data_IF_549600126382
#
_entry.id   IF_549600126382
#
_cell.length_a   1.000
_cell.length_b   1.000
_cell.length_c   1.000
_cell.angle_alpha   90.00
_cell.angle_beta   90.00
_cell.angle_gamma   90.00
#
_symmetry.space_group_name_H-M   'P 1'
#
loop_
_entity.id
_entity.type
_entity.pdbx_description
1 polymer ?
#
# COMPACT_ATOMS: atom_id res chain seq x y z
N UNK A 1 4.02 16.49 -5.92
CA UNK A 1 3.78 16.52 -7.06
C UNK A 1 3.04 15.48 -7.63
N UNK A 2 2.41 15.27 -8.99
CA UNK A 2 1.55 14.45 -9.23
C UNK A 2 0.97 14.74 -11.00
N UNK A 3 0.20 13.38 -11.71
CA UNK A 3 0.54 13.74 -13.25
C UNK A 3 0.03 15.29 -13.84
N UNK A 4 -0.45 16.20 -13.53
CA UNK A 4 -0.90 17.28 -14.24
C UNK A 4 0.40 18.08 -13.17
N UNK A 5 1.59 17.67 -12.62
CA UNK A 5 2.65 18.82 -12.59
C UNK A 5 3.67 18.23 -13.36
N UNK A 6 3.66 17.59 -14.48
CA UNK A 6 4.43 17.15 -15.33
C UNK A 6 3.95 17.45 -16.84
N UNK A 7 4.68 18.56 -17.33
CA UNK A 7 4.74 19.03 -18.69
C UNK A 7 4.50 18.05 -19.83
N UNK A 8 4.78 16.83 -19.77
CA UNK A 8 4.43 15.65 -20.50
C UNK A 8 3.07 14.91 -20.36
N UNK A 9 2.49 15.57 -19.43
CA UNK A 9 1.42 14.87 -18.97
C UNK A 9 0.12 16.25 -18.67
N UNK A 10 0.11 17.32 -18.83
CA UNK A 10 -0.71 18.61 -18.26
C UNK A 10 -1.76 18.34 -18.64
N UNK A 11 -1.91 17.99 -20.16
CA UNK A 11 -3.15 17.66 -20.89
C UNK A 11 -3.53 16.45 -21.26
N UNK A 12 -3.07 15.32 -20.31
CA UNK A 12 -4.30 14.34 -20.08
C UNK A 12 -5.31 13.63 -20.21
N UNK A 13 -5.88 13.14 -20.90
CA UNK A 13 -7.36 12.51 -20.34
C UNK A 13 -7.37 11.71 -19.17
N UNK A 14 -8.11 12.09 -18.39
CA UNK A 14 -8.74 10.99 -16.72
C UNK A 14 -9.60 10.55 -17.05
N UNK A 15 -9.44 8.88 -17.28
CA UNK A 15 -10.67 7.92 -17.43
C UNK A 15 -10.48 7.69 -16.18
N UNK A 16 -11.69 8.04 -15.18
CA UNK A 16 -12.36 7.48 -13.61
C UNK A 16 -13.44 6.16 -14.22
N UNK A 17 -13.06 5.20 -14.00
CA UNK A 17 -13.76 4.28 -13.77
C UNK A 17 -14.37 3.59 -12.53
N UNK A 18 -15.57 3.27 -12.15
CA UNK A 18 -15.90 2.79 -10.66
C UNK A 18 -17.06 2.30 -11.01
N UNK A 19 -17.76 1.09 -10.34
CA UNK A 19 -18.77 0.67 -10.31
C UNK A 19 -20.13 1.16 -9.37
N UNK A 20 -19.80 2.25 -8.44
CA UNK A 20 -20.27 3.13 -7.63
C UNK A 20 -20.53 4.03 -7.91
N UNK A 21 -21.64 4.82 -8.89
CA UNK A 21 -22.19 6.02 -9.46
C UNK A 21 -22.03 7.45 -8.28
N UNK A 22 -21.99 7.09 -6.95
CA UNK A 22 -21.76 7.93 -6.09
C UNK A 22 -20.44 8.46 -5.47
N UNK A 23 -19.41 7.50 -5.98
CA UNK A 23 -17.90 7.71 -5.46
C UNK A 23 -17.28 8.25 -6.55
N UNK A 24 -17.71 7.72 -8.00
CA UNK A 24 -17.48 8.15 -9.18
C UNK A 24 -17.55 9.67 -9.36
N UNK A 25 -19.23 10.17 -8.63
CA UNK A 25 -19.30 11.46 -8.98
C UNK A 25 -18.42 12.60 -8.24
N UNK A 26 -18.71 12.44 -6.89
CA UNK A 26 -16.94 12.76 -6.19
C UNK A 26 -15.77 12.87 -6.55
N UNK A 27 -15.18 11.98 -7.16
CA UNK A 27 -13.93 11.89 -7.30
C UNK A 27 -13.97 12.67 -8.82
N UNK A 28 -14.66 12.35 -9.85
CA UNK A 28 -15.00 13.28 -10.73
C UNK A 28 -15.11 14.96 -10.67
N UNK A 29 -15.89 15.29 -9.55
CA UNK A 29 -16.10 16.69 -9.07
C UNK A 29 -14.69 17.54 -8.61
N UNK A 30 -13.71 16.29 -7.50
CA UNK A 30 -12.52 16.82 -7.02
C UNK A 30 -11.40 16.68 -7.99
N UNK A 31 -11.39 15.99 -9.24
CA UNK A 31 -10.48 16.21 -10.17
C UNK A 31 -11.18 17.39 -11.67
N UNK A 32 -12.57 17.76 -11.32
CA UNK A 32 -12.68 19.16 -12.29
C UNK A 32 -12.49 19.92 -11.29
N UNK A 33 -11.88 20.40 -9.54
CA UNK A 33 -12.07 21.43 -9.47
C UNK A 33 -10.47 21.64 -9.46
N UNK A 34 -9.75 20.36 -9.57
CA UNK A 34 -7.86 20.03 -9.91
C UNK A 34 -7.92 21.26 -10.92
N UNK A 35 -8.01 20.41 -11.75
CA UNK A 35 -8.02 21.15 -13.71
C UNK A 35 -8.23 22.74 -13.25
N UNK A 36 -9.41 23.22 -12.79
CA UNK A 36 -9.98 24.39 -13.01
C UNK A 36 -8.89 25.28 -11.96
N UNK A 37 -8.64 24.88 -10.81
CA UNK A 37 -7.64 25.99 -10.08
C UNK A 37 -6.16 25.58 -10.28
N UNK A 38 -5.64 24.65 -11.24
CA UNK A 38 -4.11 24.95 -11.69
C UNK A 38 -4.42 25.16 -13.11
N UNK A 39 -5.93 25.60 -14.04
CA UNK A 39 -5.60 26.14 -14.98
C UNK A 39 -5.30 24.76 -16.25
N UNK A 40 -4.99 23.71 -15.91
CA UNK A 40 -4.90 22.70 -16.74
C UNK A 40 -5.54 22.37 -18.20
N UNK A 41 -4.95 22.16 -19.20
CA UNK A 41 -5.90 21.66 -20.54
C UNK A 41 -6.00 20.07 -20.48
N UNK A 42 -6.45 18.97 -19.19
CA UNK A 42 -6.67 18.41 -19.22
C UNK A 42 -8.14 17.73 -19.47
N UNK A 43 -8.38 16.30 -19.53
CA UNK A 43 -9.82 16.46 -19.80
C UNK A 43 -10.39 15.37 -19.09
N UNK A 44 -11.22 14.99 -17.89
CA UNK A 44 -11.74 14.42 -17.26
C UNK A 44 -13.07 13.51 -17.44
N UNK A 45 -13.01 12.71 -17.83
CA UNK A 45 -14.38 11.55 -17.75
C UNK A 45 -15.00 10.74 -17.05
N UNK A 46 -15.73 10.36 -16.87
CA UNK A 46 -15.66 9.08 -15.79
C UNK A 46 -17.62 8.37 -16.35
N UNK A 47 -17.29 6.88 -16.11
CA UNK A 47 -17.42 6.05 -16.77
C UNK A 47 -17.86 4.72 -15.71
N UNK A 48 -18.74 4.01 -15.80
CA UNK A 48 -19.43 2.78 -15.27
C UNK A 48 -18.61 1.32 -15.91
N UNK A 49 -18.45 1.82 -17.30
CA UNK A 49 -18.25 0.77 -18.50
C UNK A 49 -16.61 0.70 -18.71
N UNK A 50 -16.01 0.19 -18.36
CA UNK A 50 -14.99 -0.54 -18.25
C UNK A 50 -13.64 -0.54 -19.81
N UNK A 51 -14.88 -1.16 -21.30
CA UNK A 51 -14.11 -0.83 -22.01
C UNK A 51 -14.16 0.71 -22.54
N UNK A 52 -15.17 1.48 -22.35
CA UNK A 52 -15.16 3.36 -22.51
C UNK A 52 -13.39 3.23 -21.62
N UNK A 53 -13.48 3.35 -20.73
CA UNK A 53 -12.48 3.60 -19.66
C UNK A 53 -11.13 2.98 -20.20
N UNK A 54 -10.69 1.82 -21.05
CA UNK A 54 -9.38 1.18 -21.36
C UNK A 54 -9.32 1.46 -22.67
N UNK A 55 -10.07 2.09 -23.68
CA UNK A 55 -10.00 1.79 -25.40
C UNK A 55 -8.99 2.92 -25.58
N UNK A 56 -8.08 2.64 -25.95
CA UNK A 56 -6.57 3.53 -26.10
C UNK A 56 -5.76 4.01 -25.31
N UNK A 57 -6.13 3.90 -24.20
CA UNK A 57 -5.00 4.31 -22.85
C UNK A 57 -3.57 3.74 -23.23
N UNK A 58 -3.01 4.97 -22.76
CA UNK A 58 -1.46 4.49 -22.97
C UNK A 58 -0.90 4.07 -21.05
N UNK A 59 -2.28 4.44 -20.19
CA UNK A 59 -1.64 3.66 -18.52
C UNK A 59 -3.28 3.41 -18.06
N UNK A 60 -2.99 2.27 -17.16
CA UNK A 60 -4.41 1.80 -16.32
C UNK A 60 -3.30 1.87 -14.97
N UNK A 61 -4.18 2.69 -14.29
CA UNK A 61 -4.14 2.56 -12.28
C UNK A 61 -5.80 2.24 -11.83
N UNK A 62 -4.90 0.64 -10.93
CA UNK A 62 -6.07 0.00 -10.76
C UNK A 62 -5.67 0.10 -8.66
N UNK A 63 -6.61 0.33 -8.62
CA UNK A 63 -7.22 0.79 -6.94
C UNK A 63 -8.50 0.18 -6.46
N UNK A 64 -8.37 -1.37 -6.36
CA UNK A 64 -9.94 -1.58 -6.03
C UNK A 64 -10.27 -2.49 -5.14
N UNK A 65 -11.13 -2.44 -4.40
CA UNK A 65 -11.76 -3.03 -3.40
C UNK A 65 -13.01 -4.40 -3.99
N UNK A 66 -12.34 -5.56 -3.86
CA UNK A 66 -13.59 -6.81 -4.34
C UNK A 66 -14.51 -6.64 -2.99
N UNK A 67 -15.47 -6.79 -3.19
CA UNK A 67 -16.39 -7.51 -2.45
C UNK A 67 -17.06 -5.80 -0.88
N UNK A 68 -16.19 -4.99 -1.07
CA UNK A 68 -16.24 -4.06 -0.51
C UNK A 68 -15.95 -4.13 1.46
N UNK A 69 -16.47 -3.65 2.04
CA UNK A 69 -15.75 -3.47 3.26
C UNK A 69 -16.27 -4.35 4.40
N UNK A 70 -18.20 -4.97 4.23
CA UNK A 70 -18.41 -5.72 5.07
C UNK A 70 -18.05 -7.16 4.31
N UNK A 71 -17.63 -7.37 3.44
CA UNK A 71 -16.89 -9.04 3.09
C UNK A 71 -15.25 -8.53 3.29
N UNK A 72 -14.82 -7.60 3.95
CA UNK A 72 -13.04 -7.79 4.36
C UNK A 72 -13.40 -7.84 6.06
N UNK A 73 -14.37 -7.39 6.49
CA UNK A 73 -15.18 -7.42 8.08
C UNK A 73 -15.14 -9.16 8.38
N UNK A 74 -15.64 -9.89 7.27
CA UNK A 74 -15.94 -11.38 7.55
C UNK A 74 -14.57 -12.07 7.76
N UNK A 75 -13.91 -11.60 6.47
CA UNK A 75 -11.71 -11.95 6.27
C UNK A 75 -11.32 -11.43 7.85
N UNK A 76 -11.94 -10.46 8.35
CA UNK A 76 -10.98 -10.24 9.68
C UNK A 76 -11.88 -11.35 11.06
N UNK A 77 -13.40 -10.81 11.18
CA UNK A 77 -14.01 -11.10 12.47
C UNK A 77 -14.17 -12.41 12.35
N UNK A 78 -13.72 -13.25 11.50
CA UNK A 78 -14.77 -14.49 11.31
C UNK A 78 -13.30 -15.46 12.03
N UNK A 79 -12.17 -15.48 11.50
CA UNK A 79 -10.53 -15.79 11.73
C UNK A 79 -10.27 -15.93 13.84
N UNK A 80 -10.89 -14.37 13.77
CA UNK A 80 -10.84 -13.60 15.23
C UNK A 80 -11.65 -15.02 16.44
N UNK A 81 -12.80 -15.07 16.00
CA UNK A 81 -13.27 -16.62 16.60
C UNK A 81 -12.97 -17.96 17.52
N UNK A 82 -11.82 -17.95 16.22
CA UNK A 82 -11.04 -19.43 16.37
C UNK A 82 -9.20 -18.70 16.75
N UNK A 83 -9.63 -17.33 17.78
CA UNK A 83 -7.46 -16.91 18.08
C UNK A 83 -6.93 -16.54 17.32
N UNK A 84 -7.40 -15.95 16.01
CA UNK A 84 -6.20 -15.70 15.14
C UNK A 84 -6.47 -14.06 14.71
N UNK A 85 -5.74 -13.24 15.55
CA UNK A 85 -5.47 -11.57 15.39
C UNK A 85 -5.45 -11.12 14.24
N UNK A 86 -5.65 -10.22 13.81
CA UNK A 86 -5.55 -9.63 12.29
C UNK A 86 -6.02 -8.29 12.47
N UNK A 87 -4.53 -6.95 12.13
CA UNK A 87 -4.70 -6.15 12.04
C UNK A 87 -4.95 -5.57 11.09
N UNK A 88 -4.85 -5.43 9.84
CA UNK A 88 -4.71 -5.00 8.45
C UNK A 88 -5.68 -6.24 7.69
N UNK A 89 -4.93 -7.22 7.36
CA UNK A 89 -5.42 -8.15 6.97
C UNK A 89 -5.82 -8.60 4.86
N UNK A 90 -4.95 -7.24 4.85
CA UNK A 90 -5.12 -6.98 3.11
C UNK A 90 -4.16 -7.77 2.14
N UNK A 91 -3.12 -8.32 3.36
CA UNK A 91 -1.35 -8.60 2.50
C UNK A 91 -1.37 -10.35 2.67
N UNK A 92 -1.47 -10.88 4.06
CA UNK A 92 -1.39 -12.18 4.17
C UNK A 92 -2.46 -13.26 5.02
N UNK A 93 -2.11 -14.47 6.00
CA UNK A 93 -2.69 -15.15 6.37
C UNK A 93 -3.97 -15.39 5.86
N UNK A 94 -5.26 -15.53 6.82
CA UNK A 94 -6.30 -16.35 6.44
C UNK A 94 -7.17 -15.10 5.52
N UNK A 95 -7.13 -13.81 6.14
CA UNK A 95 -7.57 -12.71 5.91
C UNK A 95 -7.29 -12.37 3.99
N UNK A 96 -5.75 -12.01 3.93
CA UNK A 96 -5.05 -11.82 2.79
C UNK A 96 -5.22 -13.07 1.64
N UNK A 97 -5.11 -14.42 2.05
CA UNK A 97 -5.58 -15.19 1.29
C UNK A 97 -6.99 -15.50 0.79
N UNK A 98 -8.32 -15.25 1.17
CA UNK A 98 -9.50 -14.97 0.77
C UNK A 98 -9.77 -13.84 0.36
N UNK A 99 -8.62 -12.65 0.30
CA UNK A 99 -9.23 -11.41 -0.46
C UNK A 99 -8.39 -11.49 -1.59
N UNK A 100 -7.56 -12.49 -1.58
CA UNK A 100 -6.84 -12.71 -3.16
C UNK A 100 -7.75 -14.01 -4.07
N UNK A 101 -7.85 -14.64 -3.10
CA UNK A 101 -8.60 -15.64 -3.93
C UNK A 101 -10.27 -15.16 -4.64
N UNK A 102 -10.79 -14.33 -3.95
CA UNK A 102 -11.67 -13.52 -4.72
C UNK A 102 -11.66 -12.22 -5.57
N UNK A 103 -9.97 -11.50 -5.42
CA UNK A 103 -9.55 -10.99 -6.21
C UNK A 103 -8.95 -11.09 -7.90
N UNK A 104 -8.24 -12.27 -7.39
CA UNK A 104 -7.46 -12.86 -8.65
C UNK A 104 -8.18 -12.72 -9.75
N UNK A 105 -9.49 -13.07 -9.70
CA UNK A 105 -10.36 -13.28 -11.24
C UNK A 105 -10.78 -12.23 -11.70
N UNK A 106 -11.25 -11.10 -11.06
CA UNK A 106 -11.24 -10.07 -11.51
C UNK A 106 -10.01 -9.16 -11.87
N UNK A 107 -8.91 -9.33 -11.39
CA UNK A 107 -7.76 -8.73 -11.77
C UNK A 107 -7.54 -9.29 -13.13
N UNK A 108 -7.08 -10.79 -13.14
CA UNK A 108 -7.35 -11.31 -14.55
C UNK A 108 -8.31 -11.01 -15.78
N UNK A 109 -9.50 -10.45 -15.47
CA UNK A 109 -10.60 -10.43 -16.44
C UNK A 109 -9.99 -8.98 -16.88
N UNK A 110 -9.62 -7.69 -15.75
CA UNK A 110 -9.20 -6.57 -16.47
C UNK A 110 -7.73 -6.75 -17.40
N UNK A 111 -7.14 -7.60 -16.79
CA UNK A 111 -6.01 -7.50 -17.91
C UNK A 111 -6.37 -8.24 -18.99
N UNK A 112 -7.30 -9.13 -19.32
CA UNK A 112 -7.60 -9.57 -20.54
C UNK A 112 -8.22 -7.98 -21.11
N UNK A 113 -8.75 -7.32 -20.30
CA UNK A 113 -9.61 -6.12 -21.30
C UNK A 113 -8.51 -5.30 -21.69
N UNK A 114 -7.42 -4.74 -20.90
CA UNK A 114 -6.53 -4.09 -21.32
C UNK A 114 -5.54 -5.19 -22.27
N UNK A 115 -5.35 -6.14 -22.77
CA UNK A 115 -4.86 -7.16 -23.82
C UNK A 115 -5.85 -6.41 -25.33
N UNK A 116 -6.44 -6.52 -25.09
CA UNK A 116 -7.72 -6.34 -25.93
C UNK A 116 -8.00 -5.08 -26.56
N UNK A 117 -7.84 -3.78 -25.27
CA UNK A 117 -8.36 -2.21 -25.66
C UNK A 117 -7.10 -1.16 -25.62
N UNK A 118 -6.15 -1.88 -25.26
CA UNK A 118 -5.20 -0.89 -24.96
C UNK A 118 -3.44 -2.17 -24.44
N UNK A 119 -3.70 -2.89 -25.48
CA UNK A 119 -2.06 -3.40 -25.09
C UNK A 119 -0.73 -2.89 -24.75
N UNK A 120 -1.05 -1.93 -25.21
CA UNK A 120 0.86 -1.18 -25.14
C UNK A 120 0.55 -0.28 -23.85
N UNK A 121 -0.68 -0.37 -23.34
CA UNK A 121 -0.92 0.09 -21.90
C UNK A 121 0.36 -0.24 -20.76
N UNK A 122 0.64 0.28 -19.86
CA UNK A 122 1.47 0.34 -18.54
C UNK A 122 0.49 0.30 -17.06
N UNK A 123 0.39 -0.46 -17.05
CA UNK A 123 -0.47 -0.99 -15.98
C UNK A 123 0.24 -0.96 -14.66
N UNK A 124 -0.74 -0.11 -13.78
CA UNK A 124 -0.06 0.08 -12.58
C UNK A 124 -0.91 -0.21 -11.26
N UNK A 125 -0.77 -1.38 -10.64
CA UNK A 125 -1.49 -2.11 -9.56
C UNK A 125 -1.03 -1.03 -8.07
N UNK A 126 -2.22 -0.70 -7.41
CA UNK A 126 -2.04 -0.57 -5.90
C UNK A 126 -3.13 -1.46 -4.72
N UNK A 127 -3.63 -2.37 -5.45
CA UNK A 127 -4.36 -3.33 -5.18
C UNK A 127 -3.77 -4.20 -4.54
N UNK A 128 -4.38 -4.39 -3.18
CA UNK A 128 -3.81 -5.87 -2.06
C UNK A 128 -4.74 -7.00 -2.56
N UNK A 129 -4.23 -8.08 -2.19
CA UNK A 129 -2.98 -8.28 -1.63
C UNK A 129 -1.55 -8.42 -3.11
N UNK A 130 -0.92 -7.28 -2.66
CA UNK A 130 -0.35 -7.22 -4.13
C UNK A 130 0.90 -8.19 -4.86
N UNK A 131 1.60 -9.28 -4.02
CA UNK A 131 2.72 -9.86 -4.81
C UNK A 131 1.44 -11.45 -5.10
N UNK A 132 0.49 -11.55 -4.52
CA UNK A 132 -0.24 -12.27 -4.64
C UNK A 132 -1.21 -12.32 -6.02
N UNK A 133 -1.70 -10.68 -6.24
CA UNK A 133 -2.15 -10.43 -7.36
C UNK A 133 -0.96 -10.19 -8.47
N UNK A 134 -0.08 -9.55 -8.24
CA UNK A 134 1.01 -8.62 -9.48
C UNK A 134 1.40 -10.80 -10.32
N UNK A 135 1.86 -11.90 -9.60
CA UNK A 135 2.14 -13.07 -9.71
C UNK A 135 0.89 -13.48 -10.65
N UNK A 136 -0.33 -13.52 -10.37
CA UNK A 136 -1.07 -14.26 -10.80
C UNK A 136 -0.77 -13.70 -12.44
N UNK A 137 -1.00 -12.26 -12.14
CA UNK A 137 -1.38 -11.33 -13.69
C UNK A 137 -0.18 -11.42 -14.24
N UNK A 138 1.38 -11.75 -13.71
CA UNK A 138 2.71 -11.54 -14.68
C UNK A 138 2.44 -13.11 -14.92
N UNK A 139 1.92 -14.15 -14.21
CA UNK A 139 2.03 -15.58 -14.55
C UNK A 139 0.87 -15.93 -15.75
N UNK A 140 -0.47 -15.17 -15.89
CA UNK A 140 -1.57 -15.55 -16.88
C UNK A 140 -1.93 -14.42 -17.59
N UNK A 141 -1.08 -13.33 -17.96
CA UNK A 141 -1.39 -12.42 -18.95
C UNK A 141 0.06 -11.78 -19.35
N UNK A 142 0.20 -11.08 -20.64
CA UNK A 142 1.40 -10.58 -21.68
C UNK A 142 1.20 -9.13 -20.98
N UNK A 143 0.55 -8.61 -20.09
CA UNK A 143 0.20 -7.05 -19.52
C UNK A 143 1.31 -6.86 -18.79
N UNK A 144 1.90 -5.82 -18.95
CA UNK A 144 3.25 -4.87 -18.69
C UNK A 144 2.55 -4.31 -17.00
N UNK A 145 2.66 -5.37 -16.19
CA UNK A 145 2.16 -5.08 -14.55
C UNK A 145 3.29 -4.85 -13.87
N UNK A 146 2.79 -3.94 -13.20
CA UNK A 146 4.15 -3.04 -11.93
C UNK A 146 3.15 -2.84 -10.69
N UNK A 147 3.51 -3.65 -9.23
CA UNK A 147 3.09 -3.28 -8.48
C UNK A 147 3.63 -1.91 -7.72
N UNK A 148 2.78 -1.07 -6.88
CA UNK A 148 3.29 0.04 -6.53
C UNK A 148 2.79 0.09 -5.31
N UNK A 149 3.62 0.93 -4.19
CA UNK A 149 3.19 0.59 -2.74
C UNK A 149 3.88 1.51 -2.44
N UNK A 150 3.20 2.35 -1.54
CA UNK A 150 4.57 3.65 -0.64
C UNK A 150 4.89 3.56 0.76
N UNK A 151 5.28 2.26 0.96
CA UNK A 151 6.10 1.99 2.55
C UNK A 151 7.32 2.15 2.10
N UNK A 152 8.26 2.01 1.06
CA UNK A 152 9.52 2.31 1.52
C UNK A 152 9.69 3.83 1.48
N UNK A 153 8.87 4.66 0.74
CA UNK A 153 9.28 6.40 0.79
C UNK A 153 9.10 6.82 1.86
N UNK A 154 7.88 6.65 2.75
CA UNK A 154 7.94 6.60 3.82
C UNK A 154 8.22 6.31 5.18
N UNK A 155 8.96 5.12 4.92
CA UNK A 155 10.21 4.80 5.93
C UNK A 155 11.47 5.28 5.82
N UNK A 156 11.66 5.37 4.38
CA UNK A 156 12.75 6.04 4.30
C UNK A 156 13.01 7.73 4.75
N UNK A 157 11.78 8.41 4.55
CA UNK A 157 11.68 10.01 5.27
C UNK A 157 11.59 9.50 7.11
N UNK A 158 11.15 8.61 7.29
CA UNK A 158 11.26 8.19 8.97
C UNK A 158 11.89 8.16 9.42
N UNK A 159 13.17 7.34 8.85
CA UNK A 159 14.47 7.07 9.37
C UNK A 159 15.53 7.88 9.27
N UNK A 160 15.35 9.16 8.04
CA UNK A 160 16.24 10.08 7.88
C UNK A 160 15.89 11.04 9.21
N UNK A 161 14.81 11.26 8.99
CA UNK A 161 14.05 12.36 10.36
C UNK A 161 14.82 11.99 11.60
N UNK A 162 14.80 10.48 12.19
CA UNK A 162 15.07 9.81 13.09
C UNK A 162 16.89 10.62 13.84
N UNK A 163 17.65 10.49 12.54
CA UNK A 163 18.94 10.78 12.68
C UNK A 163 19.22 12.24 12.30
N UNK A 164 18.20 13.63 12.29
CA UNK A 164 18.09 14.48 11.73
C UNK A 164 18.94 14.53 10.26
N UNK A 165 18.54 13.97 9.23
CA UNK A 165 19.22 14.06 7.93
C UNK A 165 18.28 14.20 7.33
N UNK A 166 18.28 15.82 6.41
CA UNK A 166 17.31 15.91 5.47
C UNK A 166 17.55 14.88 4.52
N UNK A 167 16.04 14.48 3.48
CA UNK A 167 15.44 13.35 2.67
C UNK A 167 16.41 13.50 1.48
N UNK A 168 17.19 14.36 1.06
CA UNK A 168 17.29 14.70 -0.35
C UNK A 168 19.20 14.22 -0.15
N UNK A 169 19.92 13.90 1.08
CA UNK A 169 21.28 14.10 1.35
C UNK A 169 21.11 11.82 1.63
N UNK A 170 19.93 11.46 1.48
CA UNK A 170 19.51 10.14 1.71
C UNK A 170 19.67 9.12 0.56
N UNK A 171 20.40 8.10 0.38
CA UNK A 171 20.27 7.01 -0.51
C UNK A 171 20.25 5.78 0.18
N UNK A 172 19.23 4.55 -0.11
CA UNK A 172 19.12 3.81 -0.07
C UNK A 172 18.72 2.56 -0.82
N UNK A 173 19.62 1.28 -0.55
CA UNK A 173 18.78 0.07 -1.44
C UNK A 173 17.79 -0.62 -0.65
N UNK A 174 16.76 -1.25 -1.23
CA UNK A 174 15.32 -1.77 -0.56
C UNK A 174 15.24 -2.77 -1.09
N UNK A 175 15.24 -4.41 -0.51
CA UNK A 175 14.92 -5.12 -1.48
C UNK A 175 14.15 -5.76 -0.61
N UNK A 176 12.87 -6.99 -1.04
CA UNK A 176 11.96 -7.90 -0.74
C UNK A 176 11.16 -8.04 -1.66
N UNK A 177 10.15 -8.49 -0.62
CA UNK A 177 8.14 -8.51 -1.09
C UNK A 177 7.39 -7.03 -0.83
N UNK A 178 6.05 -7.30 -1.50
CA UNK A 178 5.01 -5.93 -0.60
C UNK A 178 5.19 -6.18 0.59
N UNK A 179 5.11 -5.10 1.56
CA UNK A 179 4.90 -5.22 2.71
C UNK A 179 6.07 -6.13 3.96
N UNK A 180 6.70 -6.51 3.64
CA UNK A 180 7.79 -7.12 3.51
C UNK A 180 9.53 -7.35 3.34
N UNK A 181 9.75 -5.86 2.78
CA UNK A 181 10.98 -5.49 2.23
C UNK A 181 11.83 -4.87 3.21
N UNK A 182 13.17 -4.76 3.07
CA UNK A 182 14.22 -4.20 4.46
C UNK A 182 15.19 -3.33 3.56
N UNK A 183 15.59 -2.37 4.33
CA UNK A 183 17.02 -1.21 3.68
C UNK A 183 18.17 -2.00 4.11
N UNK A 184 18.73 -2.35 2.69
CA UNK A 184 19.81 -3.17 3.10
C UNK A 184 21.48 -2.46 3.15
N UNK A 185 21.01 -1.13 2.15
CA UNK A 185 21.57 -0.08 2.64
C UNK A 185 21.22 1.06 3.34
N UNK A 186 21.33 2.20 4.11
CA UNK A 186 20.83 3.58 4.13
C UNK A 186 21.94 4.80 4.26
N UNK A 187 21.97 5.08 3.02
CA UNK A 187 23.85 6.05 3.12
C UNK A 187 23.28 7.61 3.29
N UNK A 188 23.96 8.20 3.84
CA UNK A 188 23.84 10.25 4.06
C UNK A 188 24.93 10.64 3.34
N UNK A 189 24.57 11.28 2.00
CA UNK A 189 26.29 11.32 0.81
C UNK A 189 27.14 10.69 1.23
N UNK A 190 26.76 9.30 0.86
CA UNK A 190 27.41 8.47 0.34
C UNK A 190 27.84 7.33 1.22
N UNK A 191 27.86 8.16 2.84
CA UNK A 191 28.17 7.44 3.89
C UNK A 191 27.02 6.26 4.66
N UNK A 192 27.51 5.35 5.33
CA UNK A 192 26.78 4.56 6.03
C UNK A 192 26.14 5.16 7.07
N UNK A 193 24.95 4.90 7.55
CA UNK A 193 23.87 5.83 8.66
C UNK A 193 23.27 4.97 9.55
N UNK A 194 23.56 3.71 9.18
CA UNK A 194 22.70 2.65 9.99
C UNK A 194 22.95 2.60 11.50
N UNK A 195 24.64 2.93 12.20
CA UNK A 195 25.17 3.19 13.21
C UNK A 195 24.06 4.14 14.27
N UNK A 196 23.76 5.02 13.39
CA UNK A 196 22.94 6.23 13.43
C UNK A 196 21.54 6.53 13.94
N UNK A 197 21.11 5.14 12.96
CA UNK A 197 19.57 4.44 13.21
C UNK A 197 19.59 3.69 14.56
N UNK A 198 20.46 2.90 14.40
CA UNK A 198 20.75 1.79 15.49
C UNK A 198 20.78 2.85 17.77
N UNK A 199 21.41 4.12 16.82
CA UNK A 199 21.70 4.51 18.21
C UNK A 199 20.03 5.89 18.63
N UNK A 200 19.68 5.66 17.08
CA UNK A 200 17.81 6.60 17.86
C UNK A 200 17.31 5.40 18.73
N UNK A 201 17.25 4.44 17.66
CA UNK A 201 16.31 3.19 18.32
C UNK A 201 16.29 2.73 20.21
N UNK A 202 17.53 3.07 20.63
CA UNK A 202 17.43 3.23 21.71
C UNK A 202 16.76 4.48 22.63
N UNK A 203 16.37 5.19 22.24
CA UNK A 203 15.76 6.25 22.35
C UNK A 203 14.35 5.74 22.48
N UNK A 204 13.48 5.92 23.87
CA UNK A 204 12.37 5.89 24.18
C UNK A 204 10.97 6.30 23.05
N UNK A 205 10.97 7.52 22.86
CA UNK A 205 9.97 8.02 22.01
C UNK A 205 10.46 7.91 20.33
N UNK A 206 11.55 7.29 20.42
CA UNK A 206 11.66 6.60 18.81
C UNK A 206 11.26 5.19 18.64
N UNK A 207 11.27 4.48 19.77
CA UNK A 207 11.53 2.97 19.86
C UNK A 207 9.62 2.87 20.06
N UNK A 208 9.21 3.84 20.51
CA UNK A 208 7.69 3.95 21.02
C UNK A 208 6.71 3.79 19.46
N UNK A 209 7.30 4.90 18.57
CA UNK A 209 7.15 4.93 16.98
C UNK A 209 6.46 3.57 16.40
N UNK A 210 7.47 2.65 16.42
CA UNK A 210 7.41 1.31 15.72
C UNK A 210 7.78 0.28 16.01
N UNK A 211 7.01 -0.03 17.48
CA UNK A 211 7.67 -1.12 18.06
C UNK A 211 8.12 -2.21 17.73
N UNK A 212 6.86 -3.08 16.66
CA UNK A 212 7.10 -3.97 16.13
C UNK A 212 8.20 -4.33 14.86
N UNK A 213 8.58 -3.38 14.21
CA UNK A 213 9.84 -2.68 13.12
C UNK A 213 11.16 -2.88 14.50
N UNK A 214 11.05 -2.11 15.41
CA UNK A 214 12.10 -1.66 15.90
C UNK A 214 12.73 -3.23 16.72
N UNK A 215 11.82 -3.68 17.03
CA UNK A 215 11.89 -4.90 17.50
C UNK A 215 12.61 -5.76 16.46
N UNK A 216 12.25 -6.19 15.27
CA UNK A 216 12.65 -6.86 14.38
C UNK A 216 14.20 -6.12 13.98
N UNK A 217 14.47 -5.07 13.83
CA UNK A 217 15.34 -4.38 13.76
C UNK A 217 16.77 -4.83 14.63
N UNK A 218 16.45 -4.46 16.03
CA UNK A 218 17.42 -5.01 17.26
C UNK A 218 18.01 -6.33 16.78
N UNK A 219 17.09 -7.17 16.57
CA UNK A 219 17.14 -8.76 16.11
C UNK A 219 18.00 -8.71 14.75
N UNK A 220 17.51 -8.16 13.40
CA UNK A 220 17.96 -8.57 12.50
C UNK A 220 18.80 -8.09 11.70
N UNK A 221 19.20 -6.02 12.49
CA UNK A 221 20.06 -5.93 11.80
C UNK A 221 19.98 -4.84 10.60
N UNK A 222 18.75 -5.43 10.26
CA UNK A 222 17.83 -4.43 8.83
C UNK A 222 16.79 -4.10 8.95
N UNK A 223 16.48 -2.62 8.87
CA UNK A 223 14.86 -2.15 9.03
C UNK A 223 13.66 -2.47 8.31
N UNK A 224 13.20 -3.29 8.79
CA UNK A 224 11.68 -3.44 7.78
C UNK A 224 11.28 -2.54 7.27
N UNK A 225 10.56 -2.41 6.04
CA UNK A 225 9.66 -1.28 5.44
C UNK A 225 7.89 -2.01 5.96
N UNK A 226 6.97 -0.66 5.75
CA UNK A 226 5.62 -0.75 6.52
C UNK A 226 5.72 -0.72 7.89
N UNK A 227 4.30 0.05 8.49
CA UNK A 227 4.34 -0.39 9.74
C UNK A 227 4.38 -0.94 10.69
N UNK A 228 4.10 -1.49 12.02
CA UNK A 228 4.27 -2.07 12.63
C UNK A 228 2.67 -2.79 12.74
N UNK A 229 1.66 -2.65 12.47
CA UNK A 229 0.77 -3.02 12.29
C UNK A 229 1.00 -4.20 11.09
N UNK A 230 1.06 -3.92 9.82
CA UNK A 230 1.11 -4.66 8.89
C UNK A 230 2.81 -5.59 9.26
N UNK A 231 3.46 -5.46 9.71
CA UNK A 231 4.65 -5.94 10.26
C UNK A 231 4.54 -6.95 10.90
N UNK A 232 3.28 -6.59 12.32
CA UNK A 232 3.19 -7.75 13.30
C UNK A 232 2.62 -9.02 12.19
N UNK A 233 1.92 -8.73 11.17
CA UNK A 233 1.13 -9.88 10.55
C UNK A 233 1.76 -10.95 10.20
N UNK A 234 2.98 -10.47 9.24
CA UNK A 234 4.41 -11.29 9.20
C UNK A 234 5.03 -12.20 9.68
N UNK A 235 5.41 -12.00 11.35
CA UNK A 235 6.21 -12.46 12.15
C UNK A 235 4.91 -13.35 13.06
N UNK A 236 4.81 -14.18 13.52
CA UNK A 236 4.37 -14.86 14.34
C UNK A 236 4.35 -14.94 15.73
N UNK A 237 5.37 -14.44 15.81
CA UNK A 237 6.33 -13.74 17.23
C UNK A 237 5.01 -12.81 17.83
N UNK A 238 4.62 -11.46 17.59
CA UNK A 238 4.20 -10.76 17.63
C UNK A 238 2.16 -10.98 17.95
N UNK A 239 1.56 -11.77 17.19
CA UNK A 239 0.28 -12.11 17.57
C UNK A 239 0.01 -13.22 17.71
N UNK A 240 0.57 -14.17 18.40
CA UNK A 240 0.64 -15.37 18.83
C UNK A 240 -0.26 -15.60 20.59
N UNK A 241 0.04 -14.73 21.44
CA UNK A 241 -0.11 -14.62 22.30
C UNK A 241 -0.59 -13.45 22.66
N UNK A 242 -1.71 -13.23 23.64
CA UNK A 242 -2.36 -11.73 24.42
C UNK A 242 -1.51 -10.98 25.09
N UNK A 243 -0.08 -11.52 25.64
CA UNK A 243 0.72 -10.73 26.73
C UNK A 243 1.75 -10.06 25.36
N UNK A 244 1.72 -10.96 24.40
CA UNK A 244 2.64 -9.99 23.04
C UNK A 244 2.14 -9.31 22.49
N UNK A 245 0.83 -8.99 21.95
CA UNK A 245 -0.12 -8.32 21.49
C UNK A 245 -0.13 -6.85 23.00
N UNK A 246 -0.22 -7.19 23.84
CA UNK A 246 -0.52 -6.01 25.11
C UNK A 246 0.91 -5.63 24.51
N UNK A 247 2.84 -6.22 24.77
CA UNK A 247 3.53 -6.06 25.03
C UNK A 247 4.10 -4.83 23.74
N UNK A 248 3.88 -5.25 22.24
CA UNK A 248 4.30 -4.92 20.97
C UNK A 248 3.02 -4.18 20.47
N UNK A 249 2.13 -4.48 20.24
CA UNK A 249 1.14 -4.53 19.23
C UNK A 249 -0.33 -3.05 19.27
N UNK A 250 0.15 -2.47 20.67
CA UNK A 250 -1.11 -1.55 21.31
C UNK A 250 -0.62 0.06 21.50
N UNK A 251 0.84 -0.20 21.95
CA UNK A 251 1.33 0.96 22.45
C UNK A 251 2.35 1.85 21.56
N UNK A 252 2.26 1.52 20.19
CA UNK A 252 2.85 2.31 19.52
C UNK A 252 2.21 3.47 19.31
N UNK A 253 3.21 4.32 19.36
CA UNK A 253 2.70 6.21 18.85
C UNK A 253 2.54 6.11 17.32
N UNK A 254 3.20 5.16 16.08
CA UNK A 254 2.63 5.95 14.76
C UNK A 254 1.32 5.52 14.07
N UNK A 255 1.30 5.83 12.54
CA UNK A 255 -0.13 5.75 11.90
C UNK A 255 -0.93 4.73 12.82
N UNK A 256 -0.05 3.13 12.37
CA UNK A 256 -0.59 2.13 12.77
C UNK A 256 0.13 1.59 13.64
N UNK A 257 -0.47 1.26 14.64
CA UNK A 257 -0.07 0.13 16.10
C UNK A 257 0.50 -1.11 16.03
N UNK A 258 -0.89 -1.22 15.36
CA UNK A 258 -1.15 -3.01 15.33
C UNK A 258 -2.30 -3.58 16.18
N UNK A 259 -3.18 -2.48 16.10
CA UNK A 259 -4.82 -2.64 17.14
C UNK A 259 -5.28 -3.86 16.37
N UNK A 260 -6.05 -4.65 16.92
CA UNK A 260 -7.38 -5.56 16.00
C UNK A 260 -8.06 -4.50 15.13
N UNK A 261 -8.10 -4.98 13.74
CA UNK A 261 -9.22 -4.91 13.42
C UNK A 261 -8.74 -3.18 12.84
N UNK A 262 -7.90 -2.83 12.96
CA UNK A 262 -7.28 -0.85 12.57
C UNK A 262 -7.85 -1.06 11.43
N UNK A 263 -7.40 -1.40 10.18
CA UNK A 263 -7.72 -0.63 9.03
C UNK A 263 -9.17 -1.24 8.79
N UNK A 264 -10.37 -2.07 9.23
CA UNK A 264 -11.29 -2.45 9.25
C UNK A 264 -12.54 -1.19 9.88
N UNK A 265 -11.87 -1.07 10.96
CA UNK A 265 -12.55 0.49 11.98
C UNK A 265 -12.26 1.60 11.38
N UNK A 266 -11.24 1.62 10.40
CA UNK A 266 -11.33 2.82 9.85
C UNK A 266 -12.02 2.80 8.65
N UNK A 267 -12.64 1.79 7.82
CA UNK A 267 -12.72 2.14 6.58
C UNK A 267 -14.75 1.78 7.38
N UNK A 268 -14.60 1.31 8.46
CA UNK A 268 -16.71 1.17 8.99
C UNK A 268 -16.51 2.93 9.64
N UNK A 269 -15.77 3.78 9.98
CA UNK A 269 -16.38 5.33 9.97
C UNK A 269 -16.40 6.05 8.71
N UNK A 270 -15.80 5.79 7.99
CA UNK A 270 -16.47 6.54 6.49
C UNK A 270 -17.73 6.06 5.36
N UNK A 271 -18.17 4.47 5.74
CA UNK A 271 -19.25 4.34 5.64
C UNK A 271 -20.61 4.89 5.82
#
# INVERSE_FOLDING_TARGET
RDILTFPALEGSTLALMDINQERLFFAKKAIEKIIAAGNYPAKVVATKDRVEALKGADGVVCTILVGGVQVWRSDIEIPKKYGVDINVGDTRGPAGIFRALRTIPVMLDICKDIERYCPEAIFLNYTNPMAMLCRAMQSESKVKVTGLCHSVQGTAEMLAKWIGAPMEEITYLCAGINHQAWFLDFKRNGKDVYPLIKEAVKRPEIYNQEQVRNEMFVHLDYYATESSGHNSEYNAWFRKRADLIEKYCRHSTGWNPGEYAFILKEYLKRE
#
